data_IF_685969672085
#
_entry.id   IF_685969672085
#
_cell.length_a   1.000
_cell.length_b   1.000
_cell.length_c   1.000
_cell.angle_alpha   90.00
_cell.angle_beta   90.00
_cell.angle_gamma   90.00
#
_symmetry.space_group_name_H-M   'P 1'
#
loop_
_entity.id
_entity.type
_entity.pdbx_description
1 polymer ?
#
# COMPACT_ATOMS: atom_id res chain seq x y z
N UNK A 1 -19.64 9.96 -2.89
CA UNK A 1 -19.19 8.67 -2.72
C UNK A 1 -19.63 7.99 -4.18
N UNK A 2 -18.61 7.43 -4.44
CA UNK A 2 -18.63 6.12 -5.56
C UNK A 2 -19.51 5.12 -4.92
N UNK A 3 -20.80 4.67 -5.05
CA UNK A 3 -22.02 3.83 -4.38
C UNK A 3 -21.27 2.56 -4.11
N UNK A 4 -20.45 1.78 -5.10
CA UNK A 4 -19.50 1.12 -4.75
C UNK A 4 -18.60 0.59 -3.71
N UNK A 5 -18.06 1.69 -3.01
CA UNK A 5 -17.84 1.83 -1.85
C UNK A 5 -18.20 1.21 -0.69
N UNK A 6 -19.40 1.26 -0.73
CA UNK A 6 -20.34 1.16 0.62
C UNK A 6 -21.29 -0.20 -0.05
N UNK A 7 -21.43 -0.59 -1.15
CA UNK A 7 -22.26 -1.64 -1.44
C UNK A 7 -21.51 -3.10 -2.13
N UNK A 8 -20.44 -2.57 -2.23
CA UNK A 8 -19.13 -4.12 -2.61
C UNK A 8 -18.80 -4.48 -1.06
N UNK A 9 -18.15 -6.22 -1.10
CA UNK A 9 -17.43 -6.83 -0.10
C UNK A 9 -16.21 -6.00 -0.75
N UNK A 10 -14.66 -6.44 0.58
CA UNK A 10 -13.63 -5.60 0.19
C UNK A 10 -12.86 -6.73 -1.16
N UNK A 11 -13.75 -8.01 -0.84
CA UNK A 11 -13.40 -8.69 -2.14
C UNK A 11 -13.25 -8.53 -3.40
N UNK A 12 -14.90 -8.20 -3.29
CA UNK A 12 -15.64 -7.63 -4.49
C UNK A 12 -14.80 -6.28 -5.55
N UNK A 13 -14.63 -5.27 -4.03
CA UNK A 13 -13.67 -4.28 -4.85
C UNK A 13 -12.21 -4.18 -5.22
N UNK A 14 -11.40 -4.98 -4.52
CA UNK A 14 -10.13 -6.15 -4.99
C UNK A 14 -9.96 -6.65 -6.11
N UNK A 15 -11.54 -7.41 -6.48
CA UNK A 15 -11.64 -8.06 -7.56
C UNK A 15 -11.69 -7.21 -8.78
N UNK A 16 -12.77 -5.70 -8.76
CA UNK A 16 -12.87 -4.83 -9.67
C UNK A 16 -11.62 -4.25 -9.83
N UNK A 17 -11.01 -3.39 -9.01
CA UNK A 17 -9.74 -2.59 -8.86
C UNK A 17 -8.48 -3.60 -10.28
N UNK A 18 -8.46 -5.08 -9.61
CA UNK A 18 -7.45 -5.57 -10.40
C UNK A 18 -8.06 -5.59 -11.58
N UNK A 19 -8.94 -6.08 -12.28
CA UNK A 19 -9.70 -6.25 -13.57
C UNK A 19 -9.82 -4.64 -14.26
N UNK A 20 -10.06 -3.35 -13.59
CA UNK A 20 -10.10 -2.61 -14.14
C UNK A 20 -8.61 -1.83 -14.44
N UNK A 21 -8.05 -1.69 -13.55
CA UNK A 21 -6.68 -1.22 -13.42
C UNK A 21 -4.95 -2.07 -13.43
N UNK A 22 -5.33 -3.27 -13.53
CA UNK A 22 -4.08 -3.94 -12.79
C UNK A 22 -3.80 -3.90 -14.17
N UNK A 23 -2.40 -4.27 -15.18
CA UNK A 23 -2.41 -4.62 -16.18
C UNK A 23 -1.40 -5.73 -16.45
N UNK A 24 -1.25 -6.67 -17.26
CA UNK A 24 -0.29 -7.42 -17.05
C UNK A 24 1.33 -6.78 -18.34
N UNK A 25 2.09 -7.19 -17.31
CA UNK A 25 3.39 -6.79 -17.95
C UNK A 25 3.68 -8.13 -18.80
N UNK A 26 4.51 -7.96 -19.77
CA UNK A 26 5.37 -8.58 -21.10
C UNK A 26 6.63 -9.61 -19.69
N UNK A 27 6.99 -8.55 -18.36
CA UNK A 27 7.84 -9.55 -17.83
C UNK A 27 8.23 -11.27 -18.03
N UNK A 28 9.00 -11.47 -17.58
CA UNK A 28 9.45 -12.85 -17.49
C UNK A 28 8.61 -13.74 -16.25
N UNK A 29 7.65 -14.83 -16.91
CA UNK A 29 6.75 -16.09 -16.41
C UNK A 29 7.75 -16.85 -15.37
N UNK A 30 9.11 -16.66 -15.50
CA UNK A 30 9.89 -17.85 -14.22
C UNK A 30 10.60 -17.39 -13.40
N UNK A 31 10.38 -16.84 -12.19
CA UNK A 31 10.82 -17.12 -10.78
C UNK A 31 11.60 -17.99 -11.10
N UNK A 32 13.17 -18.25 -11.63
CA UNK A 32 13.50 -19.76 -10.87
C UNK A 32 14.16 -19.02 -9.46
N UNK A 33 13.47 -19.61 -8.38
CA UNK A 33 13.08 -19.48 -6.91
C UNK A 33 13.94 -20.29 -6.47
N UNK A 34 14.94 -21.09 -6.99
CA UNK A 34 16.13 -21.71 -6.38
C UNK A 34 15.91 -21.96 -5.45
N UNK A 35 15.44 -23.80 -5.59
CA UNK A 35 15.88 -24.12 -4.19
C UNK A 35 17.58 -24.38 -3.15
N UNK A 36 18.08 -23.76 -4.40
CA UNK A 36 19.70 -23.41 -3.65
C UNK A 36 19.75 -21.92 -3.76
N UNK A 37 20.88 -21.29 -2.73
CA UNK A 37 21.13 -20.09 -3.14
C UNK A 37 22.05 -20.07 -3.82
N UNK A 38 22.46 -18.56 -4.15
CA UNK A 38 23.72 -18.30 -5.38
C UNK A 38 24.22 -18.77 -5.57
N UNK A 39 25.66 -19.80 -4.48
CA UNK A 39 26.41 -20.93 -5.07
C UNK A 39 25.78 -21.97 -4.93
N UNK A 40 24.92 -22.15 -5.18
CA UNK A 40 24.36 -23.95 -5.74
C UNK A 40 24.03 -24.94 -4.66
N UNK A 41 24.30 -24.22 -3.13
CA UNK A 41 23.67 -25.07 -1.79
C UNK A 41 22.09 -25.08 -1.53
N UNK A 42 21.41 -26.27 -0.95
CA UNK A 42 20.50 -26.16 -0.73
C UNK A 42 19.97 -24.85 0.48
N UNK A 43 18.86 -24.42 0.57
CA UNK A 43 18.52 -23.69 1.53
C UNK A 43 18.48 -24.00 2.73
N UNK A 44 18.39 -23.52 3.45
CA UNK A 44 18.25 -23.76 5.47
C UNK A 44 16.69 -23.77 5.28
N UNK A 45 16.59 -24.73 6.18
CA UNK A 45 15.20 -25.18 6.41
C UNK A 45 14.14 -23.81 6.43
N UNK A 46 14.31 -23.15 7.47
CA UNK A 46 13.82 -22.11 8.17
C UNK A 46 13.45 -20.75 6.70
N UNK A 47 14.08 -21.20 5.54
CA UNK A 47 14.25 -19.92 4.04
C UNK A 47 13.26 -20.98 3.08
N UNK A 48 13.73 -22.45 3.46
CA UNK A 48 12.47 -23.53 2.33
C UNK A 48 11.39 -23.58 2.88
N UNK A 49 10.93 -23.19 3.96
CA UNK A 49 9.18 -22.83 3.99
C UNK A 49 8.66 -21.73 3.01
N UNK A 50 9.72 -20.23 2.87
CA UNK A 50 8.64 -19.47 1.90
C UNK A 50 8.93 -19.90 0.36
N UNK A 51 9.41 -21.15 0.46
CA UNK A 51 9.57 -21.02 -1.00
C UNK A 51 8.23 -21.35 -1.81
N UNK A 52 7.29 -22.26 -1.56
CA UNK A 52 6.29 -22.64 -1.67
C UNK A 52 5.47 -21.31 -1.72
N UNK A 53 5.01 -20.57 -0.65
CA UNK A 53 4.76 -19.56 -0.76
C UNK A 53 4.74 -18.21 -1.78
N UNK A 54 6.08 -18.19 -2.28
CA UNK A 54 6.74 -17.31 -2.84
C UNK A 54 6.17 -17.69 -4.50
N UNK A 55 6.17 -19.11 -4.86
CA UNK A 55 5.43 -19.63 -5.91
C UNK A 55 4.40 -19.54 -6.15
N UNK A 56 3.23 -19.50 -5.03
CA UNK A 56 2.32 -19.24 -5.21
C UNK A 56 1.59 -17.96 -5.22
N UNK A 57 2.49 -17.01 -4.64
CA UNK A 57 2.25 -15.90 -4.58
C UNK A 57 2.77 -15.34 -6.16
N UNK A 58 3.55 -15.44 -6.93
CA UNK A 58 4.29 -15.59 -8.39
C UNK A 58 3.24 -16.03 -9.43
N UNK A 59 2.39 -17.31 -9.18
CA UNK A 59 1.80 -18.03 -9.99
C UNK A 59 0.35 -16.96 -9.79
N UNK A 60 -0.06 -16.40 -8.97
CA UNK A 60 -1.40 -15.82 -8.89
C UNK A 60 -0.87 -14.44 -9.37
N UNK A 61 0.17 -13.46 -8.86
CA UNK A 61 0.07 -12.31 -8.76
C UNK A 61 1.42 -12.16 -10.26
N UNK A 62 1.96 -12.59 -10.39
CA UNK A 62 4.03 -12.33 -11.02
C UNK A 62 3.06 -11.42 -12.55
N UNK A 63 3.72 -11.20 -12.92
CA UNK A 63 3.82 -9.84 -13.80
C UNK A 63 2.45 -9.25 -13.56
N UNK A 64 1.50 -9.04 -12.52
CA UNK A 64 1.00 -7.79 -12.82
C UNK A 64 1.76 -6.71 -12.09
N UNK A 65 1.11 -5.50 -12.87
CA UNK A 65 1.41 -3.74 -12.72
C UNK A 65 0.40 -3.37 -11.73
N UNK A 66 0.33 -3.08 -10.58
CA UNK A 66 -0.58 -2.56 -9.82
C UNK A 66 -0.33 -1.04 -9.89
N UNK A 67 -1.29 -0.22 -10.41
CA UNK A 67 -1.19 1.16 -10.56
C UNK A 67 -1.50 2.14 -9.23
N UNK A 68 -0.51 2.46 -8.34
CA UNK A 68 -0.77 2.99 -7.02
C UNK A 68 -0.77 4.77 -7.53
N UNK A 69 -2.06 5.06 -6.88
CA UNK A 69 -2.39 6.41 -7.18
C UNK A 69 -1.93 7.58 -6.02
N UNK A 70 -0.77 8.57 -6.73
CA UNK A 70 -0.10 9.22 -5.24
C UNK A 70 1.04 8.86 -4.81
N UNK A 71 1.94 9.84 -3.71
CA UNK A 71 2.70 9.52 -3.13
C UNK A 71 4.17 8.79 -4.28
N UNK A 72 5.18 8.09 -3.33
CA UNK A 72 6.35 7.85 -3.52
C UNK A 72 6.48 6.54 -4.84
N UNK A 73 5.51 6.02 -4.76
CA UNK A 73 5.20 4.76 -5.84
C UNK A 73 4.30 4.90 -7.12
N UNK A 74 4.20 6.03 -7.05
CA UNK A 74 3.16 6.28 -8.43
C UNK A 74 4.50 6.67 -9.16
N UNK A 75 4.07 5.30 -10.59
CA UNK A 75 2.43 5.12 -11.12
C UNK A 75 2.20 3.94 -10.77
N UNK A 76 2.84 2.78 -9.88
CA UNK A 76 2.37 1.49 -9.69
C UNK A 76 3.95 0.39 -9.63
N UNK A 77 3.29 -0.21 -8.93
CA UNK A 77 4.09 -1.15 -8.54
C UNK A 77 4.16 -2.84 -9.27
N UNK A 78 5.61 -3.04 -10.01
CA UNK A 78 5.43 -4.86 -10.35
C UNK A 78 5.55 -5.95 -9.62
N UNK A 79 4.14 -6.90 -9.53
CA UNK A 79 4.27 -7.62 -8.46
C UNK A 79 4.89 -9.11 -9.18
N UNK A 80 5.06 -9.62 -7.90
CA UNK A 80 6.52 -10.74 -8.71
C UNK A 80 7.53 -10.85 -7.83
N UNK A 81 8.15 -12.36 -7.99
CA UNK A 81 9.05 -12.90 -7.57
C UNK A 81 10.14 -12.70 -8.51
N UNK A 82 10.87 -11.33 -8.66
CA UNK A 82 11.87 -10.89 -9.81
C UNK A 82 13.31 -11.10 -9.29
N UNK A 83 14.14 -11.96 -9.87
CA UNK A 83 15.48 -11.82 -10.40
C UNK A 83 16.42 -11.85 -8.56
N UNK A 84 17.89 -12.33 -8.61
CA UNK A 84 18.84 -11.92 -7.40
C UNK A 84 18.22 -13.04 -6.39
N UNK A 85 18.79 -13.17 -5.54
CA UNK A 85 18.26 -13.64 -4.00
C UNK A 85 16.63 -13.63 -3.84
N UNK A 86 15.69 -14.48 -4.16
CA UNK A 86 14.41 -13.79 -4.03
C UNK A 86 13.47 -14.18 -2.39
N UNK A 87 14.38 -14.79 -1.39
CA UNK A 87 14.01 -15.35 -0.49
C UNK A 87 15.27 -15.37 0.39
N UNK A 88 14.91 -14.58 2.02
CA UNK A 88 16.26 -14.85 2.54
C UNK A 88 15.64 -13.98 3.91
N UNK A 89 16.93 -14.04 5.60
CA UNK A 89 16.24 -13.87 6.38
C UNK A 89 17.14 -12.23 6.68
N UNK A 90 16.03 -11.59 7.63
CA UNK A 90 16.11 -10.12 8.07
C UNK A 90 17.10 -10.42 9.16
N UNK A 91 17.35 -9.27 9.45
CA UNK A 91 18.26 -9.21 10.87
C UNK A 91 17.87 -9.34 11.94
N UNK A 92 16.70 -8.78 12.14
CA UNK A 92 15.57 -9.38 12.95
C UNK A 92 15.03 -11.38 13.14
N UNK A 93 15.63 -11.81 12.14
CA UNK A 93 15.37 -13.29 11.88
C UNK A 93 14.02 -13.46 11.40
N UNK A 94 13.29 -12.88 10.37
CA UNK A 94 11.98 -12.91 9.56
C UNK A 94 12.27 -13.10 8.44
N UNK A 95 11.55 -14.62 8.39
CA UNK A 95 11.99 -15.12 6.76
C UNK A 95 10.77 -14.03 5.68
N UNK A 96 11.54 -14.09 4.49
CA UNK A 96 11.05 -13.15 3.79
C UNK A 96 10.86 -13.09 2.41
N UNK A 97 10.17 -13.09 1.50
CA UNK A 97 10.69 -13.10 -0.23
C UNK A 97 9.94 -11.74 -1.10
N UNK A 98 10.72 -11.43 -2.18
CA UNK A 98 10.58 -10.46 -2.73
C UNK A 98 9.11 -10.56 -3.47
N UNK A 99 8.09 -9.47 -3.23
CA UNK A 99 6.82 -10.12 -3.51
C UNK A 99 6.42 -8.26 -4.77
N UNK A 100 7.04 -7.31 -4.73
CA UNK A 100 7.28 -6.89 -5.66
C UNK A 100 8.51 -5.48 -6.08
N UNK A 101 8.27 -5.02 -7.13
CA UNK A 101 9.54 -4.08 -7.36
C UNK A 101 8.81 -2.41 -8.27
N UNK A 102 9.51 -1.71 -7.73
CA UNK A 102 9.21 -0.12 -8.41
C UNK A 102 10.56 0.38 -9.10
N UNK A 103 10.92 0.72 -10.10
CA UNK A 103 11.81 1.22 -10.88
C UNK A 103 12.51 2.26 -10.14
N UNK A 104 11.78 3.16 -9.81
CA UNK A 104 12.57 3.94 -8.42
C UNK A 104 13.08 3.50 -7.19
N UNK A 105 12.77 2.71 -6.60
CA UNK A 105 12.85 2.26 -5.12
C UNK A 105 13.97 1.20 -5.33
N UNK A 106 14.95 2.14 -4.26
CA UNK A 106 16.18 1.46 -3.40
C UNK A 106 16.04 -0.09 -2.84
N UNK A 107 14.83 0.29 -2.39
CA UNK A 107 14.43 -1.18 -1.03
C UNK A 107 13.53 -1.91 -1.95
N UNK A 108 13.46 -3.00 -1.72
CA UNK A 108 13.00 -4.25 -2.20
C UNK A 108 11.62 -4.50 -1.30
N UNK A 109 10.07 -4.82 -1.72
CA UNK A 109 8.78 -4.76 -1.68
C UNK A 109 8.63 -6.18 -0.76
N UNK A 110 8.36 -6.29 -0.18
CA UNK A 110 8.65 -7.96 0.18
C UNK A 110 7.21 -8.39 1.01
N UNK A 111 7.05 -10.14 1.73
CA UNK A 111 6.19 -10.85 2.18
C UNK A 111 6.59 -11.19 3.10
N UNK A 112 6.40 -11.23 4.38
CA UNK A 112 6.74 -12.41 5.14
C UNK A 112 6.08 -13.16 5.34
N UNK A 113 6.54 -14.63 6.03
CA UNK A 113 5.77 -15.89 5.88
C UNK A 113 4.67 -16.19 6.73
N UNK A 114 4.17 -15.16 7.23
CA UNK A 114 3.02 -14.95 7.94
C UNK A 114 2.37 -13.76 7.36
N UNK A 115 2.62 -13.49 5.73
CA UNK A 115 1.67 -12.69 4.64
C UNK A 115 2.18 -10.87 4.76
N UNK A 116 2.69 -10.66 5.89
CA UNK A 116 2.65 -9.01 6.10
C UNK A 116 3.73 -8.55 5.12
N UNK A 117 2.97 -7.01 4.30
CA UNK A 117 3.81 -6.65 3.29
C UNK A 117 4.64 -5.24 4.30
N UNK A 118 5.89 -5.45 3.52
CA UNK A 118 7.02 -4.61 3.83
C UNK A 118 7.91 -4.21 2.83
N UNK A 119 8.38 -3.25 3.09
CA UNK A 119 9.88 -2.80 2.74
C UNK A 119 10.73 -3.01 3.00
N UNK A 120 11.83 -3.48 2.48
CA UNK A 120 13.19 -3.73 2.89
C UNK A 120 14.42 -3.10 2.42
N UNK A 121 15.34 -3.19 2.96
CA UNK A 121 16.36 -2.03 2.91
C UNK A 121 17.48 -2.68 3.58
N UNK A 122 18.64 -2.92 3.01
CA UNK A 122 19.96 -3.72 3.68
C UNK A 122 20.12 -5.02 4.69
N UNK A 123 19.07 -5.60 4.39
CA UNK A 123 18.33 -6.70 5.31
C UNK A 123 17.43 -6.35 6.89
N UNK A 124 17.24 -5.27 6.56
CA UNK A 124 15.75 -4.64 7.87
C UNK A 124 14.93 -4.78 6.83
N UNK A 125 13.92 -4.84 7.73
CA UNK A 125 12.42 -4.79 7.58
C UNK A 125 11.53 -4.26 8.45
N UNK A 126 10.84 -3.19 7.89
CA UNK A 126 9.91 -2.47 7.61
C UNK A 126 8.44 -2.80 7.44
N UNK A 127 7.43 -2.98 8.21
CA UNK A 127 6.32 -3.52 8.24
C UNK A 127 5.89 -2.17 7.37
N UNK A 128 4.82 -2.40 6.87
CA UNK A 128 3.82 -1.15 6.21
C UNK A 128 2.24 -1.78 6.51
N UNK A 129 1.98 -3.07 6.22
CA UNK A 129 0.36 -3.59 6.39
C UNK A 129 0.28 -4.86 6.57
N UNK A 130 -0.70 -4.80 7.07
CA UNK A 130 -0.41 -6.37 7.81
C UNK A 130 -0.92 -7.35 7.11
N UNK A 131 -1.03 -7.10 5.71
CA UNK A 131 -1.27 -7.99 4.64
C UNK A 131 -1.30 -7.66 3.40
N UNK A 132 -0.64 -8.66 2.26
CA UNK A 132 -1.17 -8.08 1.08
C UNK A 132 -2.26 -7.79 0.64
N UNK A 133 -3.47 -8.42 1.23
CA UNK A 133 -4.49 -8.36 1.10
C UNK A 133 -5.18 -6.62 1.14
N UNK A 134 -4.57 -6.17 2.48
CA UNK A 134 -5.02 -4.96 2.72
C UNK A 134 -4.05 -4.10 1.71
N UNK A 135 -2.69 -4.00 1.14
CA UNK A 135 -2.28 -3.41 0.31
C UNK A 135 -2.95 -3.42 -1.02
N UNK A 136 -3.97 -4.28 -1.37
CA UNK A 136 -4.74 -4.66 -2.70
C UNK A 136 -5.98 -3.65 -1.95
N UNK A 137 -6.62 -3.93 -0.61
CA UNK A 137 -7.70 -2.84 -0.42
C UNK A 137 -7.53 -1.70 -0.47
N UNK A 138 -6.29 -1.26 -0.02
CA UNK A 138 -5.77 0.05 -0.09
C UNK A 138 -5.75 0.79 -1.58
N UNK A 139 -4.69 -0.23 -2.29
CA UNK A 139 -5.14 0.45 -3.85
C UNK A 139 -6.21 0.54 -4.14
N UNK A 140 -7.63 -0.38 -4.06
CA UNK A 140 -8.70 -0.07 -4.48
C UNK A 140 -9.88 0.84 -3.53
N UNK A 141 -9.14 1.23 -2.48
CA UNK A 141 -9.58 2.49 -2.05
C UNK A 141 -9.18 3.66 -2.51
N UNK A 142 -7.91 3.85 -2.82
CA UNK A 142 -7.30 5.03 -3.76
C UNK A 142 -7.96 5.16 -5.12
N UNK A 143 -7.88 4.04 -5.38
CA UNK A 143 -8.58 4.21 -6.61
C UNK A 143 -9.92 5.08 -6.93
N UNK A 144 -10.80 4.38 -6.06
CA UNK A 144 -12.18 5.05 -5.55
C UNK A 144 -12.48 6.18 -5.10
N UNK A 145 -11.23 6.99 -4.46
CA UNK A 145 -11.09 8.36 -4.41
C UNK A 145 -10.11 9.44 -4.94
N UNK A 146 -10.05 8.65 -6.29
CA UNK A 146 -9.43 9.73 -7.63
C UNK A 146 -10.15 10.95 -7.49
N UNK A 147 -9.37 11.78 -7.76
CA UNK A 147 -9.57 13.20 -7.82
C UNK A 147 -10.02 14.02 -6.63
N UNK A 148 -10.02 13.04 -5.55
CA UNK A 148 -10.24 13.87 -4.13
C UNK A 148 -8.91 14.53 -3.84
N UNK A 149 -8.88 15.43 -2.83
CA UNK A 149 -7.70 16.16 -2.65
C UNK A 149 -7.26 15.98 -1.27
N UNK A 150 -5.68 16.10 -1.13
CA UNK A 150 -4.97 15.95 0.37
C UNK A 150 -5.49 17.06 0.87
N UNK A 151 -6.01 16.98 2.15
CA UNK A 151 -6.19 17.96 3.04
C UNK A 151 -5.06 18.33 3.86
N UNK A 152 -4.36 16.67 4.19
CA UNK A 152 -3.17 16.67 5.38
C UNK A 152 -2.68 15.30 5.30
N UNK A 153 -1.02 15.67 5.45
CA UNK A 153 -0.18 14.18 5.66
C UNK A 153 0.36 14.68 6.99
N UNK A 154 0.76 13.84 8.22
CA UNK A 154 1.42 14.36 9.70
C UNK A 154 1.77 12.93 10.04
N UNK A 155 2.53 13.52 11.24
CA UNK A 155 2.39 12.08 12.24
C UNK A 155 1.68 12.70 13.76
N UNK A 156 0.92 12.06 13.81
CA UNK A 156 -0.73 12.40 14.65
C UNK A 156 -1.38 10.90 15.02
N UNK A 157 -2.22 11.16 16.04
CA UNK A 157 -2.62 10.03 16.59
C UNK A 157 -4.42 10.16 16.05
N UNK A 158 -4.44 8.55 15.18
CA UNK A 158 -5.42 8.65 14.42
C UNK A 158 -6.81 8.84 14.88
N UNK A 159 -6.82 8.91 16.73
CA UNK A 159 -7.92 8.96 16.86
C UNK A 159 -8.40 9.85 17.53
N UNK A 160 -7.27 11.29 17.18
CA UNK A 160 -7.26 12.76 17.39
C UNK A 160 -7.82 13.16 16.58
N UNK A 161 -7.22 12.84 14.95
CA UNK A 161 -7.48 13.25 13.58
C UNK A 161 -9.07 12.82 13.41
N UNK A 162 -9.53 11.54 13.84
CA UNK A 162 -10.53 11.12 13.50
C UNK A 162 -12.06 12.25 14.45
N UNK A 163 -11.61 12.18 15.45
CA UNK A 163 -12.33 13.24 16.37
C UNK A 163 -12.53 14.30 16.94
N UNK A 164 -11.56 14.82 15.51
CA UNK A 164 -11.52 16.47 14.90
C UNK A 164 -12.51 16.77 14.04
N UNK A 165 -13.34 15.55 13.11
CA UNK A 165 -13.71 15.88 11.57
C UNK A 165 -15.03 15.95 12.06
N UNK A 166 -15.80 16.75 10.84
CA UNK A 166 -16.97 17.30 11.20
C UNK A 166 -17.93 16.12 10.85
N UNK A 167 -17.82 14.94 9.99
CA UNK A 167 -18.50 14.00 9.91
C UNK A 167 -18.27 13.12 10.86
N UNK A 168 -19.27 11.79 11.05
CA UNK A 168 -18.46 10.66 11.47
C UNK A 168 -18.27 9.69 10.47
N UNK A 169 -16.91 9.31 11.20
CA UNK A 169 -16.08 8.92 10.20
C UNK A 169 -16.19 6.91 11.07
N UNK A 170 -16.22 6.52 10.09
CA UNK A 170 -16.53 5.10 10.45
C UNK A 170 -15.23 4.51 9.81
N UNK A 171 -14.35 3.62 10.73
CA UNK A 171 -13.89 2.41 10.35
C UNK A 171 -14.01 1.59 9.60
N UNK A 172 -12.90 0.80 8.87
CA UNK A 172 -13.40 -0.06 8.14
C UNK A 172 -12.76 -0.89 8.58
N UNK A 173 -12.84 -2.10 9.00
CA UNK A 173 -12.40 -3.21 9.78
C UNK A 173 -12.11 -4.02 8.17
N UNK A 174 -11.83 -3.96 7.20
CA UNK A 174 -11.28 -5.01 6.18
C UNK A 174 -10.92 -4.25 6.02
N UNK A 175 -10.12 -2.70 6.14
CA UNK A 175 -9.20 -2.01 5.25
C UNK A 175 -8.30 -1.78 6.75
N UNK A 176 -8.37 -2.22 7.72
CA UNK A 176 -8.00 -1.91 9.21
C UNK A 176 -7.36 -3.41 9.31
N UNK A 177 -6.08 -3.19 10.04
CA UNK A 177 -5.54 -4.23 11.07
C UNK A 177 -4.84 -3.22 12.26
N UNK A 178 -3.96 -4.24 12.58
CA UNK A 178 -2.59 -3.40 13.44
C UNK A 178 -1.81 -2.70 13.17
N UNK A 179 -1.26 -2.59 12.22
CA UNK A 179 0.01 -1.54 11.44
C UNK A 179 -1.11 0.00 10.87
N UNK A 180 -1.76 -1.26 9.71
CA UNK A 180 -2.83 0.20 9.00
C UNK A 180 -4.35 0.21 9.49
N UNK A 181 -4.94 1.51 9.50
CA UNK A 181 -6.44 1.68 9.41
C UNK A 181 -6.97 2.55 8.72
N UNK A 182 -7.67 2.39 7.99
CA UNK A 182 -9.03 3.40 7.32
C UNK A 182 -10.16 3.59 8.03
N UNK A 183 -10.51 5.15 7.96
CA UNK A 183 -12.00 5.72 8.15
C UNK A 183 -12.65 6.38 6.75
N UNK A 184 -13.68 5.60 6.76
CA UNK A 184 -14.59 6.68 5.76
C UNK A 184 -15.62 7.15 6.01
N UNK A 185 -15.93 8.73 5.82
CA UNK A 185 -17.06 9.47 5.86
C UNK A 185 -17.68 9.63 4.37
N UNK A 186 -18.22 10.35 4.34
CA UNK A 186 -19.24 10.85 3.19
C UNK A 186 -18.30 11.54 1.87
N UNK A 187 -17.39 12.37 2.79
CA UNK A 187 -16.75 13.49 2.14
C UNK A 187 -15.37 13.87 2.87
N UNK A 188 -14.56 12.59 3.69
CA UNK A 188 -13.58 12.98 4.14
C UNK A 188 -12.95 11.44 3.95
N UNK A 189 -11.91 10.89 4.21
CA UNK A 189 -11.15 9.34 4.15
C UNK A 189 -10.12 9.74 4.93
N UNK A 190 -9.48 8.96 6.02
CA UNK A 190 -8.29 8.77 6.68
C UNK A 190 -7.48 7.83 6.74
N UNK A 191 -6.25 7.96 6.40
CA UNK A 191 -5.67 6.38 6.67
C UNK A 191 -4.49 6.44 7.14
N UNK A 192 -4.50 5.72 8.18
CA UNK A 192 -3.33 5.80 9.40
C UNK A 192 -2.54 4.77 9.40
N UNK A 193 -1.13 4.55 8.86
CA UNK A 193 0.24 3.04 8.69
C UNK A 193 1.23 4.14 9.60
N UNK A 194 2.44 3.07 9.76
CA UNK A 194 3.45 3.38 9.80
C UNK A 194 4.06 3.88 8.22
N UNK A 195 4.89 5.24 8.25
CA UNK A 195 5.94 5.85 7.27
C UNK A 195 5.22 6.27 5.78
N UNK A 196 4.07 6.23 5.85
CA UNK A 196 3.61 7.11 4.79
C UNK A 196 4.36 8.10 3.89
N UNK A 197 5.26 9.07 4.62
CA UNK A 197 5.97 9.47 3.66
C UNK A 197 7.40 9.44 3.78
N UNK A 198 7.40 7.95 4.54
CA UNK A 198 9.52 8.03 4.22
C UNK A 198 10.04 8.59 6.10
N UNK A 199 9.50 9.27 6.28
CA UNK A 199 9.98 9.40 8.05
C UNK A 199 9.47 8.71 8.95
N UNK A 200 10.97 7.79 9.31
CA UNK A 200 10.88 7.03 10.56
C UNK A 200 10.89 7.60 11.40
N UNK A 201 9.97 7.93 12.57
CA UNK A 201 9.49 8.33 13.73
C UNK A 201 9.21 7.51 14.21
N UNK A 202 8.60 6.26 13.92
CA UNK A 202 8.32 5.34 14.56
C UNK A 202 6.71 5.46 15.07
N UNK A 203 6.05 6.97 14.68
CA UNK A 203 4.82 7.14 15.32
C UNK A 203 3.79 6.89 13.39
N UNK A 204 2.89 6.44 13.44
CA UNK A 204 1.53 5.95 12.76
C UNK A 204 1.21 7.49 12.20
N UNK A 205 1.68 7.12 10.88
CA UNK A 205 1.38 8.96 9.99
C UNK A 205 0.33 8.71 9.54
N UNK A 206 -0.60 9.85 9.24
CA UNK A 206 -2.49 10.03 9.06
C UNK A 206 -2.38 11.01 7.59
N UNK A 207 -2.87 10.32 6.37
CA UNK A 207 -3.35 10.91 5.53
C UNK A 207 -4.63 11.16 5.70
N UNK A 208 -5.11 12.74 5.29
CA UNK A 208 -6.88 12.50 5.20
C UNK A 208 -6.65 13.19 3.82
N UNK A 209 -7.96 12.69 3.04
CA UNK A 209 -8.30 12.89 1.93
C UNK A 209 -9.95 13.81 1.78
N UNK A 210 -10.14 14.66 1.40
CA UNK A 210 -11.40 15.16 1.21
C UNK A 210 -11.95 15.72 -0.19
N UNK A 211 -13.15 15.10 -0.34
CA UNK A 211 -14.01 14.89 -1.83
C UNK A 211 -13.22 16.17 -2.41
N UNK A 212 -14.19 17.37 -1.74
CA UNK A 212 -14.06 19.04 -2.61
C UNK A 212 -12.96 19.79 -2.01
N UNK A 213 -12.68 20.24 -2.74
CA UNK A 213 -11.60 21.18 -2.62
C UNK A 213 -11.67 22.46 -1.63
N UNK A 214 -12.96 22.74 -1.55
CA UNK A 214 -13.38 23.75 -0.93
C UNK A 214 -13.06 23.50 0.60
N UNK A 215 -13.67 22.30 0.93
CA UNK A 215 -13.09 21.76 2.35
C UNK A 215 -11.48 22.02 2.94
N UNK A 216 -10.71 21.67 2.10
CA UNK A 216 -9.05 21.27 2.49
C UNK A 216 -8.79 22.14 3.60
N UNK A 217 -9.27 23.73 3.22
CA UNK A 217 -8.54 24.38 3.87
C UNK A 217 -9.23 24.52 5.78
N UNK A 218 -10.21 23.75 5.94
CA UNK A 218 -11.60 23.92 7.09
C UNK A 218 -10.49 22.72 7.95
N UNK A 219 -10.77 21.69 6.79
CA UNK A 219 -9.90 20.28 7.80
C UNK A 219 -8.83 20.56 7.90
N UNK A 220 -7.88 21.32 6.92
CA UNK A 220 -6.10 21.81 7.83
C UNK A 220 -6.30 22.39 8.94
N UNK A 221 -6.97 23.88 9.06
CA UNK A 221 -7.53 24.67 9.97
C UNK A 221 -7.94 24.06 11.37
N UNK A 222 -8.66 22.89 11.26
CA UNK A 222 -9.00 21.76 12.41
C UNK A 222 -7.76 21.03 13.11
N UNK A 223 -7.45 20.14 12.10
CA UNK A 223 -5.99 19.89 12.14
C UNK A 223 -4.63 19.99 13.13
N UNK A 224 -4.18 21.53 12.52
CA UNK A 224 -3.42 22.03 13.10
C UNK A 224 -3.67 22.90 14.21
N UNK A 225 -4.70 22.16 14.83
CA UNK A 225 -5.42 22.94 16.52
C UNK A 225 -4.71 20.98 17.31
N UNK A 226 -4.51 20.23 16.84
CA UNK A 226 -4.13 18.72 17.07
C UNK A 226 -3.04 18.83 17.42
N UNK A 227 -1.68 19.33 16.80
CA UNK A 227 -0.09 19.36 17.59
C UNK A 227 0.71 20.23 16.92
N UNK A 228 2.09 20.61 17.51
CA UNK A 228 3.35 21.36 17.26
C UNK A 228 3.76 21.82 16.09
N UNK A 229 3.79 20.71 15.63
CA UNK A 229 5.44 20.37 14.75
C UNK A 229 4.90 20.13 13.08
N UNK A 230 4.02 20.58 12.38
CA UNK A 230 3.49 20.36 11.15
C UNK A 230 5.34 20.03 10.57
N UNK A 231 5.74 18.82 10.09
CA UNK A 231 7.28 18.81 9.72
C UNK A 231 6.76 18.89 8.13
N UNK A 232 7.20 20.08 7.91
CA UNK A 232 7.07 21.31 6.89
C UNK A 232 7.13 20.31 5.48
N UNK A 233 7.23 19.34 5.67
CA UNK A 233 7.06 18.37 4.00
C UNK A 233 5.46 18.84 3.46
N UNK A 234 5.11 19.82 4.20
CA UNK A 234 4.15 20.84 3.19
C UNK A 234 5.08 20.64 2.17
N UNK A 235 4.74 19.74 1.21
CA UNK A 235 5.26 20.06 -0.01
C UNK A 235 4.17 21.12 -0.64
N UNK A 236 4.70 22.19 -1.73
CA UNK A 236 4.21 23.05 -1.93
C UNK A 236 3.36 22.72 -3.34
N UNK A 237 2.04 22.56 -3.15
CA UNK A 237 0.66 22.55 -3.95
C UNK A 237 0.61 20.54 -4.32
N UNK A 238 -0.12 20.33 -2.81
CA UNK A 238 -1.10 19.21 -2.85
C UNK A 238 -2.42 19.15 -3.92
N UNK A 239 -1.32 18.63 -4.79
CA UNK A 239 -2.18 18.14 -6.49
C UNK A 239 -3.33 17.07 -5.81
N UNK A 240 -4.74 16.65 -6.41
CA UNK A 240 -5.85 16.10 -6.61
C UNK A 240 -4.91 14.71 -6.44
N UNK A 241 -5.51 13.48 -6.06
CA UNK A 241 -5.13 12.63 -6.05
C UNK A 241 -5.18 12.24 -7.51
N UNK A 242 -4.23 11.77 -8.57
CA UNK A 242 -3.56 11.51 -10.17
C UNK A 242 -4.96 10.37 -10.22
N UNK A 243 -5.64 10.67 -11.45
CA UNK A 243 -6.56 9.52 -11.61
C UNK A 243 -5.80 8.53 -12.58
N UNK A 244 -5.86 7.25 -12.21
CA UNK A 244 -5.64 6.34 -12.77
C UNK A 244 -6.26 6.32 -14.31
N UNK A 245 -5.70 5.78 -15.23
CA UNK A 245 -6.11 5.45 -16.32
C UNK A 245 -6.99 3.71 -16.56
N UNK A 246 -8.04 3.31 -16.52
CA UNK A 246 -8.50 1.89 -16.82
C UNK A 246 -7.92 1.43 -17.84
N UNK A 247 -7.64 0.25 -17.79
CA UNK A 247 -6.69 -0.79 -18.56
C UNK A 247 -7.58 -0.77 -20.05
N UNK A 248 -7.03 -0.56 -21.11
CA UNK A 248 -8.29 -0.46 -22.19
C UNK A 248 -8.66 -2.07 -22.48
N UNK A 249 -7.72 -3.14 -22.07
CA UNK A 249 -8.03 -4.54 -22.02
C UNK A 249 -9.00 -5.03 -21.87
N UNK A 250 -9.68 -4.29 -20.19
CA UNK A 250 -11.12 -4.47 -19.29
C UNK A 250 -12.14 -4.72 -20.08
N UNK A 251 -12.42 -3.88 -21.15
CA UNK A 251 -13.72 -4.22 -21.73
C UNK A 251 -14.03 -5.22 -21.95
N UNK A 252 -15.05 -6.04 -21.26
CA UNK A 252 -15.29 -7.30 -21.18
C UNK A 252 -15.68 -7.44 -23.02
N UNK A 253 -15.31 -8.75 -23.73
CA UNK A 253 -15.99 -8.84 -24.84
C UNK A 253 -16.73 -9.53 -24.51
#
# INVERSE_FOLDING_TARGET
MAAWLTEMTPSERVERYLREYAVRSDAPRSADLGTRDGDGQSLPRELAAAVPLAHAFHDRYGGLMLPIAGGPLWPGLLLGVFRGRPIWQTSSGEVVFRAAEHDEAQCAFTLSTEGVFAAAWSREFTALLDSFAMLLEHCALWAAVQRWHYAWIDTAAPEAVTGSMVEDLAIQPQASGRLGRSWLGADTAVFAAPNLTGLQDGHPQVCVLVRDHTRVADVRRRLHGLGENPSSAAEPGYRPVPALAPNPGGRRR
#
